data_IF_093130662927
#
_entry.id   IF_093130662927
#
_cell.length_a   1.000
_cell.length_b   1.000
_cell.length_c   1.000
_cell.angle_alpha   90.00
_cell.angle_beta   90.00
_cell.angle_gamma   90.00
#
_symmetry.space_group_name_H-M   'P 1'
#
loop_
_entity.id
_entity.type
_entity.pdbx_description
1 polymer ?
#
# COMPACT_ATOMS: atom_id res chain seq x y z
N UNK A 1 -16.37 19.52 -2.81
CA UNK A 1 -16.23 19.51 -1.39
C UNK A 1 -16.86 21.37 -0.95
N UNK A 2 -17.59 21.96 -0.51
CA UNK A 2 -18.15 23.82 -0.22
C UNK A 2 -17.03 23.88 0.58
N UNK A 3 -16.92 25.32 0.42
CA UNK A 3 -16.44 26.48 1.10
C UNK A 3 -16.18 26.32 2.78
N UNK A 4 -16.68 25.68 3.02
CA UNK A 4 -17.04 25.24 4.59
C UNK A 4 -16.08 24.75 5.45
N UNK A 5 -15.22 23.41 4.85
CA UNK A 5 -14.38 22.29 5.07
C UNK A 5 -13.11 23.63 5.38
N UNK A 6 -13.18 24.33 6.97
CA UNK A 6 -12.13 25.26 7.44
C UNK A 6 -11.66 24.26 8.74
N UNK A 7 -10.07 24.43 8.64
CA UNK A 7 -9.10 23.51 9.42
C UNK A 7 -10.02 23.59 10.68
N UNK A 8 -10.52 24.78 11.09
CA UNK A 8 -11.00 25.25 12.68
C UNK A 8 -11.93 24.70 13.06
N UNK A 9 -13.07 24.19 12.29
CA UNK A 9 -13.75 23.02 12.50
C UNK A 9 -13.51 21.26 12.62
N UNK A 10 -12.57 21.28 12.07
CA UNK A 10 -11.65 20.13 12.30
C UNK A 10 -11.15 20.17 13.92
N UNK A 11 -10.50 21.00 13.85
CA UNK A 11 -9.49 21.20 15.33
C UNK A 11 -10.75 20.93 16.37
N UNK A 12 -11.86 21.53 16.43
CA UNK A 12 -12.48 21.36 17.52
C UNK A 12 -13.45 20.10 17.73
N UNK A 13 -13.97 19.57 16.68
CA UNK A 13 -15.01 18.11 17.15
C UNK A 13 -14.89 17.19 15.65
N UNK A 14 -13.82 17.57 14.84
CA UNK A 14 -13.43 16.62 13.81
C UNK A 14 -12.97 15.61 13.52
N UNK A 15 -11.53 15.24 14.58
CA UNK A 15 -10.67 14.24 14.72
C UNK A 15 -11.13 13.35 15.03
N UNK A 16 -12.07 13.10 16.06
CA UNK A 16 -12.56 12.19 16.55
C UNK A 16 -12.96 10.83 15.14
N UNK A 17 -13.57 11.65 14.20
CA UNK A 17 -14.01 10.88 13.11
C UNK A 17 -13.17 10.90 11.71
N UNK A 18 -11.64 11.18 11.99
CA UNK A 18 -10.88 11.85 10.88
C UNK A 18 -10.63 10.20 9.89
N UNK A 19 -10.74 8.79 10.61
CA UNK A 19 -10.62 7.64 10.00
C UNK A 19 -11.58 7.37 8.95
N UNK A 20 -13.21 7.50 9.42
CA UNK A 20 -14.47 7.79 8.98
C UNK A 20 -14.01 8.79 7.62
N UNK A 21 -13.15 9.82 7.96
CA UNK A 21 -13.29 10.65 6.46
C UNK A 21 -12.01 10.37 5.54
N UNK A 22 -11.59 9.27 6.42
CA UNK A 22 -10.01 9.21 5.24
C UNK A 22 -10.28 8.71 4.02
N UNK A 23 -11.60 8.18 3.73
CA UNK A 23 -11.85 7.31 2.58
C UNK A 23 -12.10 8.32 1.48
N UNK A 24 -12.65 9.36 1.49
CA UNK A 24 -13.26 10.67 1.27
C UNK A 24 -12.28 11.79 0.96
N UNK A 25 -11.22 11.87 1.59
CA UNK A 25 -10.08 12.68 1.70
C UNK A 25 -9.13 12.26 0.72
N UNK A 26 -8.75 10.41 0.67
CA UNK A 26 -8.16 10.00 -0.41
C UNK A 26 -8.72 10.00 -1.85
N UNK A 27 -9.95 10.04 -1.94
CA UNK A 27 -11.14 10.30 -3.48
C UNK A 27 -11.12 11.52 -3.68
N UNK A 28 -10.62 12.39 -2.71
CA UNK A 28 -10.91 14.09 -3.25
C UNK A 28 -9.10 14.28 -3.82
N UNK A 29 -8.27 13.35 -3.12
CA UNK A 29 -7.04 13.35 -4.07
C UNK A 29 -6.60 13.00 -5.55
N UNK A 30 -7.58 11.47 -5.50
CA UNK A 30 -7.11 10.28 -6.64
C UNK A 30 -7.45 10.68 -8.10
N UNK A 31 -8.73 11.02 -7.52
CA UNK A 31 -9.81 11.35 -8.54
C UNK A 31 -9.65 12.26 -9.78
N UNK A 32 -9.34 13.38 -8.93
CA UNK A 32 -9.06 14.84 -10.22
C UNK A 32 -8.42 15.18 -9.06
N UNK A 33 -7.14 15.03 -9.60
CA UNK A 33 -5.58 15.57 -9.03
C UNK A 33 -5.44 16.89 -9.92
N UNK A 34 -5.50 17.25 -11.07
CA UNK A 34 -5.47 18.28 -11.89
C UNK A 34 -6.27 19.81 -10.44
N UNK A 35 -7.47 19.06 -10.60
CA UNK A 35 -8.69 19.71 -9.36
C UNK A 35 -8.23 20.28 -8.57
N UNK A 36 -7.27 19.16 -7.46
CA UNK A 36 -6.99 19.03 -6.32
C UNK A 36 -5.69 20.22 -6.29
N UNK A 37 -4.68 19.51 -7.30
CA UNK A 37 -4.02 20.70 -7.66
C UNK A 37 -3.87 22.47 -7.80
N UNK A 38 -5.66 22.11 -8.43
CA UNK A 38 -5.62 23.94 -8.83
C UNK A 38 -5.61 25.55 -7.75
N UNK A 39 -5.96 24.54 -6.69
CA UNK A 39 -5.81 25.46 -5.27
C UNK A 39 -4.13 25.00 -4.51
N UNK A 40 -3.95 25.66 -3.88
CA UNK A 40 -2.61 24.93 -3.07
C UNK A 40 -2.98 24.68 -1.86
N UNK A 41 -4.12 25.69 -1.17
CA UNK A 41 -4.96 25.83 0.06
C UNK A 41 -5.37 24.24 0.36
N UNK A 42 -5.54 23.60 -0.72
CA UNK A 42 -6.04 21.86 -0.34
C UNK A 42 -5.06 21.39 0.05
N UNK A 43 -3.86 21.12 -0.58
CA UNK A 43 -2.34 20.37 -0.13
C UNK A 43 -2.34 20.83 1.36
N UNK A 44 -2.30 22.31 1.78
CA UNK A 44 -2.06 22.81 3.30
C UNK A 44 -3.26 22.51 4.08
N UNK A 45 -4.69 22.45 3.78
CA UNK A 45 -5.41 21.92 4.72
C UNK A 45 -5.24 20.47 4.93
N UNK A 46 -5.26 19.46 3.93
CA UNK A 46 -4.82 18.24 4.37
C UNK A 46 -3.32 18.24 5.29
N UNK A 47 -2.39 19.00 5.01
CA UNK A 47 -0.84 18.79 6.02
C UNK A 47 -1.58 18.90 7.25
N UNK A 48 -2.48 20.34 7.29
CA UNK A 48 -2.68 20.98 8.66
C UNK A 48 -3.41 19.90 9.08
N UNK A 49 -4.58 19.12 8.82
CA UNK A 49 -5.50 17.97 9.68
C UNK A 49 -4.23 16.80 9.76
N UNK A 50 -3.66 16.37 9.30
CA UNK A 50 -2.30 14.96 9.80
C UNK A 50 -1.21 15.97 10.30
N UNK A 51 -0.97 16.99 10.48
CA UNK A 51 -0.17 17.85 11.26
C UNK A 51 -0.93 17.75 12.66
N UNK A 52 -2.71 18.45 13.21
CA UNK A 52 -3.10 18.37 13.58
C UNK A 52 -3.10 16.89 14.55
N UNK A 53 -3.71 15.38 13.94
CA UNK A 53 -3.63 14.24 14.13
C UNK A 53 -2.58 14.07 14.87
N UNK A 54 -1.47 14.03 14.29
CA UNK A 54 -0.08 13.44 14.46
C UNK A 54 0.55 14.11 15.24
N UNK A 55 0.25 15.25 16.17
CA UNK A 55 1.43 16.15 16.92
C UNK A 55 0.01 17.04 18.26
N UNK A 56 -1.02 16.89 18.03
CA UNK A 56 -1.69 17.61 18.96
C UNK A 56 -2.85 16.73 19.99
N UNK A 57 -3.01 15.75 19.22
CA UNK A 57 -4.49 15.21 19.48
C UNK A 57 -3.96 13.97 20.28
N UNK A 58 -4.66 13.87 22.02
CA UNK A 58 -3.94 12.97 22.28
C UNK A 58 -4.89 11.22 22.42
N UNK A 59 -4.73 10.92 20.89
CA UNK A 59 -5.14 10.23 20.24
C UNK A 59 -4.63 8.53 20.39
N UNK A 60 -5.35 7.55 20.07
CA UNK A 60 -4.41 5.95 19.60
C UNK A 60 -3.68 6.41 18.83
N UNK A 61 -2.79 5.61 18.74
CA UNK A 61 -2.39 5.33 17.48
C UNK A 61 -2.50 5.04 16.09
N UNK A 62 -3.99 4.46 15.59
CA UNK A 62 -4.72 4.63 14.97
C UNK A 62 -4.84 5.68 13.86
N UNK A 63 -5.44 6.65 14.34
CA UNK A 63 -5.49 7.89 13.60
C UNK A 63 -4.41 8.55 12.89
N UNK A 64 -3.11 8.41 13.99
CA UNK A 64 -1.61 8.68 13.38
C UNK A 64 -1.47 7.75 12.54
N UNK A 65 -1.73 6.91 11.79
CA UNK A 65 -1.46 5.67 10.71
C UNK A 65 -2.36 6.17 9.50
N UNK A 66 -3.54 6.73 9.88
CA UNK A 66 -4.12 7.26 8.61
C UNK A 66 -3.44 8.35 8.08
N UNK A 67 -3.09 9.29 9.17
CA UNK A 67 -2.48 10.70 9.28
C UNK A 67 -1.00 10.90 8.13
N UNK A 68 -0.68 9.79 8.44
CA UNK A 68 0.83 8.76 7.60
C UNK A 68 0.69 8.76 6.65
N UNK A 69 -0.67 7.99 6.53
CA UNK A 69 -0.86 7.18 4.85
C UNK A 69 -1.40 7.94 4.13
N UNK A 70 -2.00 9.31 4.77
CA UNK A 70 -2.29 10.07 3.48
C UNK A 70 -1.42 11.31 3.54
N UNK A 71 -0.61 11.35 4.13
CA UNK A 71 0.61 12.40 3.57
C UNK A 71 1.20 11.97 2.61
N UNK A 72 1.91 10.31 2.78
CA UNK A 72 2.42 9.34 1.69
C UNK A 72 1.35 8.83 0.52
N UNK A 73 0.04 9.37 0.43
CA UNK A 73 -0.93 9.05 -0.82
C UNK A 73 -0.55 10.50 -1.30
N UNK A 74 -0.26 11.72 -0.99
CA UNK A 74 -0.53 12.66 -1.15
C UNK A 74 0.73 12.66 -1.93
N UNK A 75 2.01 12.69 -1.36
CA UNK A 75 3.16 12.73 -1.99
C UNK A 75 3.60 11.72 -3.44
N UNK A 76 3.01 10.49 -3.11
CA UNK A 76 2.86 10.12 -4.49
C UNK A 76 2.41 10.55 -5.78
N UNK A 77 0.85 10.66 -5.07
CA UNK A 77 0.01 11.20 -6.29
C UNK A 77 0.16 12.60 -6.84
N UNK A 78 0.65 13.15 -5.93
CA UNK A 78 1.03 14.80 -6.47
C UNK A 78 2.86 14.69 -7.01
N UNK A 79 3.12 14.09 -7.48
CA UNK A 79 4.58 13.61 -7.94
C UNK A 79 4.95 14.61 -9.23
N UNK A 80 5.80 15.44 -8.00
CA UNK A 80 6.35 16.81 -9.08
C UNK A 80 6.30 18.10 -9.48
N UNK A 81 4.94 18.43 -8.29
CA UNK A 81 4.10 19.30 -8.26
C UNK A 81 4.07 20.41 -6.86
N UNK A 82 4.98 19.14 -5.79
CA UNK A 82 4.65 20.11 -4.72
C UNK A 82 5.56 20.06 -3.75
N UNK A 83 6.69 20.07 -4.57
CA UNK A 83 8.25 20.22 -3.83
C UNK A 83 8.09 21.17 -3.03
N UNK A 84 7.38 22.16 -2.71
CA UNK A 84 7.44 23.17 -1.39
C UNK A 84 6.55 22.46 0.07
N UNK A 85 5.95 21.54 -0.20
CA UNK A 85 5.34 21.31 1.19
C UNK A 85 5.95 19.79 1.45
N UNK A 86 6.90 19.04 0.55
CA UNK A 86 7.42 17.96 1.04
C UNK A 86 8.21 18.15 2.23
N UNK A 87 9.64 19.00 2.37
CA UNK A 87 10.18 19.67 3.69
C UNK A 87 9.50 19.37 4.96
N UNK A 88 8.72 19.90 4.59
CA UNK A 88 7.36 20.16 6.03
C UNK A 88 6.47 18.57 6.22
N UNK A 89 6.51 17.57 5.08
CA UNK A 89 6.12 16.23 5.30
C UNK A 89 7.00 15.37 6.03
N UNK A 90 7.70 15.36 5.22
CA UNK A 90 9.44 14.52 5.70
C UNK A 90 9.73 14.93 7.52
N UNK A 91 9.40 16.32 7.94
CA UNK A 91 10.22 16.97 9.24
C UNK A 91 8.65 16.63 9.91
N UNK A 92 7.48 16.50 9.45
CA UNK A 92 6.48 15.91 10.59
C UNK A 92 6.36 14.51 11.05
N UNK A 93 7.03 13.30 9.49
CA UNK A 93 7.18 12.44 9.78
C UNK A 93 7.99 11.79 10.87
N UNK A 94 9.08 12.38 10.86
CA UNK A 94 10.52 12.22 11.61
C UNK A 94 10.16 13.00 12.79
N UNK A 95 9.70 13.92 12.82
CA UNK A 95 9.16 14.23 14.68
C UNK A 95 8.60 13.61 15.01
N UNK A 96 7.70 12.20 14.48
CA UNK A 96 6.79 11.29 14.90
C UNK A 96 7.41 10.53 15.71
N UNK A 97 8.64 10.00 15.00
CA UNK A 97 9.36 9.03 15.12
C UNK A 97 10.11 9.23 16.42
N UNK A 98 10.47 10.07 16.58
CA UNK A 98 11.40 10.74 17.71
C UNK A 98 10.55 10.62 19.07
N UNK A 99 9.43 10.80 19.06
CA UNK A 99 8.75 10.43 20.10
C UNK A 99 8.07 8.70 20.37
N UNK A 100 7.90 8.40 21.82
CA UNK A 100 7.34 7.07 21.80
C UNK A 100 6.36 6.57 20.91
N UNK A 101 6.48 5.39 20.19
CA UNK A 101 5.81 4.53 19.00
C UNK A 101 5.41 3.43 19.56
N UNK A 102 4.04 3.11 19.80
CA UNK A 102 3.99 1.45 20.41
C UNK A 102 3.94 0.34 19.61
N UNK A 103 3.06 0.55 18.14
CA UNK A 103 3.01 -0.12 17.15
C UNK A 103 4.07 -0.44 16.55
N UNK A 104 4.39 -1.58 15.59
CA UNK A 104 5.29 -1.62 14.20
C UNK A 104 4.27 -0.92 12.97
N UNK A 105 3.31 -0.75 13.00
CA UNK A 105 2.23 -0.43 11.90
C UNK A 105 2.83 1.25 11.95
N UNK A 106 3.12 2.14 12.97
CA UNK A 106 2.43 2.87 13.12
C UNK A 106 4.06 3.69 12.77
N UNK A 107 4.89 3.16 13.19
CA UNK A 107 6.23 3.01 12.72
C UNK A 107 6.88 3.17 11.32
N UNK A 108 6.29 1.66 10.31
CA UNK A 108 6.38 1.49 9.28
C UNK A 108 5.70 2.58 8.45
N UNK A 109 4.50 3.07 8.48
CA UNK A 109 3.69 3.98 7.87
C UNK A 109 4.34 5.71 8.38
N UNK A 110 5.11 6.04 9.49
CA UNK A 110 5.53 7.10 9.63
C UNK A 110 6.95 7.17 8.75
N UNK A 111 8.00 6.30 8.43
CA UNK A 111 9.01 5.42 7.49
C UNK A 111 8.47 5.64 6.30
N UNK A 112 7.65 5.40 5.48
CA UNK A 112 6.62 5.23 4.41
C UNK A 112 6.84 6.84 3.74
N UNK A 113 6.38 7.40 4.25
CA UNK A 113 6.18 8.70 4.29
C UNK A 113 7.07 9.70 3.93
N UNK A 114 8.34 9.09 4.67
CA UNK A 114 9.91 9.48 4.70
C UNK A 114 10.47 9.07 3.47
N UNK A 115 10.11 7.37 3.19
CA UNK A 115 10.47 6.92 1.32
C UNK A 115 9.85 7.22 0.18
N UNK A 116 8.85 7.95 0.86
CA UNK A 116 7.38 7.92 -0.30
C UNK A 116 8.59 9.68 -1.01
N UNK A 117 9.20 10.10 0.22
CA UNK A 117 9.26 11.40 -0.20
C UNK A 117 11.14 11.08 -0.79
N UNK A 118 11.82 10.21 -0.76
CA UNK A 118 12.67 9.92 -0.80
C UNK A 118 12.80 9.71 -2.56
N UNK A 119 11.64 8.58 -2.96
CA UNK A 119 11.41 8.51 -4.12
C UNK A 119 10.44 9.61 -4.63
N UNK A 120 10.11 10.64 -4.50
CA UNK A 120 9.69 11.55 -4.77
C UNK A 120 10.83 12.49 -5.47
N UNK A 121 11.77 12.71 -4.31
CA UNK A 121 12.80 13.65 -5.40
C UNK A 121 14.08 13.52 -4.52
N UNK A 122 14.66 12.84 -4.74
CA UNK A 122 15.85 11.78 -4.03
C UNK A 122 16.95 13.23 -3.27
N UNK A 123 16.92 14.16 -4.37
CA UNK A 123 18.16 15.41 -4.10
C UNK A 123 17.50 16.54 -2.93
N UNK A 124 16.32 16.77 -3.12
CA UNK A 124 15.15 17.39 -1.95
C UNK A 124 15.05 16.83 -0.82
N UNK A 125 15.44 15.47 -0.68
CA UNK A 125 15.25 14.76 0.20
C UNK A 125 16.44 14.99 1.11
N UNK A 126 17.51 14.67 0.30
CA UNK A 126 19.00 15.32 1.05
C UNK A 126 19.06 16.92 1.42
N UNK A 127 18.64 17.28 1.18
CA UNK A 127 18.90 18.83 1.46
C UNK A 127 18.05 19.23 2.62
N UNK A 128 16.55 18.55 2.64
CA UNK A 128 15.79 18.29 3.55
C UNK A 128 16.29 17.92 5.37
N UNK A 129 16.60 16.76 4.94
CA UNK A 129 16.68 15.61 6.06
C UNK A 129 18.56 16.59 6.79
N UNK A 130 19.29 17.39 5.57
CA UNK A 130 20.39 17.71 6.36
C UNK A 130 19.85 19.19 7.38
N UNK A 131 19.13 20.03 6.69
CA UNK A 131 18.51 21.12 7.60
C UNK A 131 18.08 20.72 8.91
N UNK A 132 17.23 19.26 9.04
CA UNK A 132 16.26 19.31 10.06
C UNK A 132 17.17 18.88 11.15
N UNK A 133 16.75 19.78 12.25
CA UNK A 133 17.17 19.51 13.51
C UNK A 133 16.12 18.96 14.45
N UNK A 134 16.48 17.81 14.81
CA UNK A 134 15.57 16.42 15.91
C UNK A 134 16.93 16.40 16.71
N UNK A 135 16.05 16.06 17.83
CA UNK A 135 16.79 15.71 19.19
C UNK A 135 16.67 14.19 18.87
N UNK A 136 18.07 13.90 18.49
CA UNK A 136 18.90 12.73 18.16
C UNK A 136 20.11 12.74 18.92
N UNK A 137 20.63 10.89 18.86
CA UNK A 137 21.48 11.28 20.04
C UNK A 137 22.62 12.01 19.14
N UNK A 138 23.81 12.70 19.56
CA UNK A 138 24.51 13.99 19.23
C UNK A 138 25.96 13.04 17.96
N UNK A 139 26.00 11.83 18.09
CA UNK A 139 27.00 11.04 17.74
C UNK A 139 26.38 10.53 15.83
N UNK A 140 25.43 10.50 15.76
CA UNK A 140 24.39 10.39 14.39
C UNK A 140 23.87 11.50 13.66
N UNK A 141 23.49 11.19 12.37
CA UNK A 141 22.98 12.26 11.56
C UNK A 141 22.06 11.59 11.10
N UNK A 142 20.46 12.59 11.12
CA UNK A 142 19.25 11.97 10.56
C UNK A 142 19.30 10.99 9.50
N UNK A 143 20.03 11.26 8.58
CA UNK A 143 19.94 10.17 7.05
C UNK A 143 20.36 9.13 7.92
N UNK A 144 21.36 8.68 8.87
CA UNK A 144 21.80 7.82 9.30
C UNK A 144 21.12 6.74 10.32
N UNK A 145 20.02 7.74 11.58
CA UNK A 145 19.23 7.24 12.10
C UNK A 145 18.19 6.58 11.14
N UNK A 146 17.60 7.48 10.26
CA UNK A 146 16.80 7.14 9.51
C UNK A 146 16.97 5.60 8.69
N UNK A 147 18.07 5.49 7.86
CA UNK A 147 18.25 4.62 6.96
C UNK A 147 18.30 3.08 7.82
N UNK A 148 18.96 3.19 9.29
CA UNK A 148 19.12 2.31 10.16
C UNK A 148 17.82 1.97 10.40
N UNK A 149 16.91 2.63 10.99
CA UNK A 149 15.25 1.91 11.23
C UNK A 149 14.78 1.94 10.21
N UNK A 150 14.96 2.23 9.12
CA UNK A 150 14.10 1.72 8.01
C UNK A 150 14.62 0.07 7.69
N UNK A 151 15.94 0.19 7.71
CA UNK A 151 16.17 -1.48 7.84
C UNK A 151 16.24 -2.44 8.70
N UNK A 152 16.19 -2.20 9.96
CA UNK A 152 15.55 -2.61 11.43
C UNK A 152 13.86 -3.14 10.57
N UNK A 153 13.52 -2.29 10.54
CA UNK A 153 11.77 -2.68 10.60
C UNK A 153 11.32 -2.50 9.29
N UNK A 154 12.28 -2.92 8.28
CA UNK A 154 11.90 -3.80 7.14
C UNK A 154 10.85 -4.87 6.82
N UNK A 155 10.63 -5.51 7.98
CA UNK A 155 9.88 -7.16 8.34
C UNK A 155 8.54 -6.35 8.65
N UNK A 156 8.27 -5.31 9.31
CA UNK A 156 7.24 -4.64 9.45
C UNK A 156 6.42 -3.74 7.88
N UNK A 157 7.12 -3.89 7.05
CA UNK A 157 6.31 -3.42 5.87
C UNK A 157 5.21 -4.29 5.15
N UNK A 158 3.94 -4.27 5.56
CA UNK A 158 2.90 -5.52 4.87
C UNK A 158 2.70 -5.06 4.07
N UNK A 159 1.33 -5.36 3.27
CA UNK A 159 0.81 -5.78 2.43
C UNK A 159 1.90 -5.80 0.75
N UNK A 160 0.87 -5.62 -0.23
CA UNK A 160 1.90 -5.51 -1.71
C UNK A 160 2.22 -3.94 -1.65
N UNK A 161 1.43 -3.04 -1.52
CA UNK A 161 2.28 -1.28 -1.20
C UNK A 161 2.91 -1.15 -0.68
N UNK A 162 3.54 -1.27 0.39
CA UNK A 162 4.34 -0.90 1.69
C UNK A 162 5.61 -0.98 0.72
N UNK A 163 5.60 -2.65 0.67
CA UNK A 163 6.98 -3.46 0.11
C UNK A 163 6.95 -3.04 -1.19
N UNK A 164 6.75 -2.39 -2.45
CA UNK A 164 6.80 -2.08 -3.50
C UNK A 164 7.45 -0.73 -3.10
N UNK A 165 6.90 -0.20 -2.53
CA UNK A 165 7.62 1.80 -1.96
C UNK A 165 8.88 1.16 -1.35
N UNK A 166 8.83 0.20 -0.34
CA UNK A 166 10.25 0.23 0.23
C UNK A 166 11.20 -0.76 -0.81
N UNK A 167 10.92 -1.20 -1.66
CA UNK A 167 11.71 -1.82 -3.00
C UNK A 167 12.19 -0.92 -3.55
N UNK A 168 11.24 0.09 -3.80
CA UNK A 168 11.57 1.40 -5.06
C UNK A 168 12.34 2.57 -4.60
N UNK A 169 12.46 2.68 -3.03
CA UNK A 169 12.93 3.67 -2.36
C UNK A 169 14.54 3.14 -1.84
N UNK A 170 14.06 1.97 -1.62
CA UNK A 170 15.95 1.53 -1.72
C UNK A 170 16.68 1.38 -2.78
N UNK A 171 15.79 0.74 -4.01
CA UNK A 171 16.60 1.39 -4.88
C UNK A 171 16.52 2.17 -5.65
N UNK A 172 15.94 3.63 -5.30
CA UNK A 172 16.08 5.07 -5.31
C UNK A 172 17.54 5.37 -4.37
N UNK A 173 17.85 4.89 -3.29
CA UNK A 173 18.77 5.25 -2.26
C UNK A 173 20.44 4.76 -2.82
N UNK A 174 20.13 3.56 -3.68
CA UNK A 174 21.42 2.52 -4.53
C UNK A 174 22.14 3.33 -5.89
N UNK A 175 20.63 4.10 -6.25
CA UNK A 175 21.38 4.74 -7.90
C UNK A 175 21.42 6.29 -7.40
N UNK A 176 21.09 6.71 -6.08
CA UNK A 176 22.39 8.09 -5.62
C UNK A 176 23.47 8.91 -6.33
N UNK A 177 24.57 7.73 -6.90
CA UNK A 177 26.11 7.49 -7.23
C UNK A 177 26.40 8.59 -5.71
N UNK A 178 27.70 9.63 -6.15
CA UNK A 178 28.54 9.76 -5.05
C UNK A 178 27.98 11.05 -4.13
N UNK A 179 26.34 11.23 -4.20
CA UNK A 179 25.39 12.25 -3.25
C UNK A 179 24.85 11.48 -2.32
N UNK A 180 24.60 9.57 -2.72
CA UNK A 180 24.39 9.04 -1.57
C UNK A 180 24.58 9.51 -0.16
N UNK A 181 24.11 9.66 1.20
CA UNK A 181 24.83 9.35 2.39
C UNK A 181 25.24 8.37 2.91
N UNK A 182 26.45 8.89 3.67
CA UNK A 182 27.48 8.04 3.97
C UNK A 182 27.04 6.75 5.46
N UNK A 183 25.70 7.04 6.05
CA UNK A 183 24.83 5.83 6.38
C UNK A 183 24.83 4.68 5.25
N UNK A 184 24.59 5.00 3.97
CA UNK A 184 23.86 3.85 3.41
C UNK A 184 25.36 3.25 2.86
N UNK A 185 26.47 3.83 2.74
CA UNK A 185 27.99 2.86 2.85
C UNK A 185 28.15 1.72 4.20
N UNK A 186 27.84 2.23 5.18
CA UNK A 186 28.02 1.86 6.57
C UNK A 186 27.14 0.93 6.75
N UNK A 187 26.03 1.00 5.63
CA UNK A 187 24.95 -0.57 6.26
C UNK A 187 24.85 -1.30 4.91
N UNK A 188 25.74 -1.31 4.09
CA UNK A 188 25.67 -1.61 2.50
C UNK A 188 25.74 -3.21 2.74
N UNK A 189 26.34 -3.53 3.88
CA UNK A 189 26.13 -5.40 4.06
C UNK A 189 24.79 -5.77 4.63
N UNK A 190 23.85 -4.96 4.59
CA UNK A 190 22.64 -5.35 5.06
C UNK A 190 21.76 -5.20 4.19
N UNK A 191 21.79 -4.00 3.33
CA UNK A 191 20.50 -3.50 2.13
C UNK A 191 20.40 -4.93 1.34
N UNK A 192 20.95 -5.76 0.80
CA UNK A 192 20.65 -6.78 -0.10
C UNK A 192 20.24 -7.75 0.68
N UNK A 193 20.65 -8.20 2.13
CA UNK A 193 19.69 -9.18 2.51
C UNK A 193 18.13 -8.52 3.05
N UNK A 194 18.02 -7.14 3.21
CA UNK A 194 16.79 -6.45 3.52
C UNK A 194 16.06 -6.46 2.52
N UNK A 195 16.93 -6.34 1.05
CA UNK A 195 15.62 -6.56 -0.28
C UNK A 195 15.18 -7.85 -0.53
N UNK A 196 16.01 -9.12 -0.16
CA UNK A 196 16.03 -10.22 -0.11
C UNK A 196 14.28 -10.74 0.68
N UNK A 197 14.39 -9.97 2.20
CA UNK A 197 13.16 -10.05 2.94
C UNK A 197 11.93 -9.69 1.93
N UNK A 198 12.22 -8.86 1.43
CA UNK A 198 10.92 -7.77 1.05
C UNK A 198 10.30 -8.05 -0.04
N UNK A 199 11.48 -8.34 -0.77
CA UNK A 199 10.98 -9.17 -2.14
C UNK A 199 10.63 -11.06 -1.80
N UNK A 200 10.56 -11.01 -1.00
CA UNK A 200 10.37 -13.08 -0.34
C UNK A 200 8.25 -12.56 -0.14
N UNK A 201 8.13 -11.15 0.52
CA UNK A 201 7.04 -10.84 1.32
C UNK A 201 6.32 -10.56 -0.23
N UNK A 202 6.69 -9.48 -0.69
CA UNK A 202 6.15 -9.28 -2.19
C UNK A 202 5.58 -10.49 -3.11
N UNK A 203 6.58 -11.67 -3.18
CA UNK A 203 6.35 -12.83 -3.72
C UNK A 203 5.03 -13.48 -3.24
N UNK A 204 4.78 -13.58 -2.20
CA UNK A 204 3.74 -14.19 -1.32
C UNK A 204 2.51 -13.39 -1.19
N UNK A 205 2.62 -12.46 -1.13
CA UNK A 205 1.77 -10.94 -1.24
C UNK A 205 0.74 -11.14 -2.84
N UNK A 206 1.78 -11.16 -3.92
CA UNK A 206 1.09 -11.46 -5.31
C UNK A 206 0.30 -12.50 -5.91
N UNK A 207 0.96 -13.85 -5.22
CA UNK A 207 0.83 -14.84 -4.73
C UNK A 207 -0.74 -15.39 -3.88
N UNK A 208 -1.02 -14.69 -3.34
CA UNK A 208 -2.31 -14.61 -2.62
C UNK A 208 -3.55 -13.57 -3.13
N UNK A 209 -2.96 -12.31 -3.48
CA UNK A 209 -3.57 -11.61 -4.50
C UNK A 209 -4.50 -12.42 -5.44
N UNK A 210 -3.19 -13.22 -6.49
CA UNK A 210 -3.54 -13.74 -7.51
C UNK A 210 -4.76 -15.22 -7.26
N UNK A 211 -4.95 -15.65 -5.91
CA UNK A 211 -5.49 -16.59 -5.85
C UNK A 211 -6.87 -16.34 -5.62
N UNK A 212 -6.90 -14.98 -4.62
CA UNK A 212 -8.10 -14.52 -4.23
C UNK A 212 -9.01 -13.65 -5.44
N UNK A 213 -8.70 -13.27 -6.60
CA UNK A 213 -8.61 -12.77 -7.84
C UNK A 213 -9.55 -14.16 -8.74
N UNK A 214 -8.96 -15.39 -8.61
CA UNK A 214 -9.26 -16.45 -9.17
C UNK A 214 -10.70 -16.99 -8.71
N UNK A 215 -10.69 -16.95 -7.47
CA UNK A 215 -11.58 -17.01 -6.45
C UNK A 215 -13.13 -16.08 -6.51
N UNK A 216 -12.99 -15.04 -7.17
CA UNK A 216 -13.53 -14.23 -6.97
C UNK A 216 -14.22 -14.22 -8.61
N UNK A 217 -13.37 -14.39 -9.52
CA UNK A 217 -13.85 -14.35 -10.97
C UNK A 217 -14.95 -16.58 -11.09
N UNK A 218 -14.00 -16.86 -9.92
CA UNK A 218 -15.47 -18.39 -10.52
C UNK A 218 -16.57 -18.44 -9.91
N UNK A 219 -16.96 -17.58 -8.08
CA UNK A 219 -17.66 -17.67 -8.10
C UNK A 219 -18.74 -16.51 -8.93
N UNK A 220 -18.61 -16.17 -9.46
CA UNK A 220 -19.05 -14.92 -10.56
C UNK A 220 -20.12 -16.26 -11.57
N UNK A 221 -19.38 -17.05 -11.99
CA UNK A 221 -19.60 -17.94 -13.19
C UNK A 221 -20.81 -18.96 -12.41
N UNK A 222 -20.48 -19.56 -10.95
CA UNK A 222 -21.56 -20.22 -10.78
C UNK A 222 -23.15 -19.53 -10.50
N UNK A 223 -23.18 -18.10 -10.69
CA UNK A 223 -24.47 -17.15 -10.50
C UNK A 223 -25.03 -17.03 -11.44
N UNK A 224 -25.20 -17.07 -12.79
CA UNK A 224 -25.70 -17.39 -14.38
C UNK A 224 -26.41 -18.53 -14.59
N UNK A 225 -26.87 -19.46 -13.94
CA UNK A 225 -27.53 -20.49 -13.76
C UNK A 225 -28.49 -20.56 -13.36
N UNK A 226 -29.23 -19.75 -12.89
CA UNK A 226 -30.58 -19.88 -11.94
C UNK A 226 -31.65 -19.24 -13.43
N UNK A 227 -32.10 -20.40 -14.56
CA UNK A 227 -32.52 -20.38 -15.67
C UNK A 227 -33.93 -19.71 -15.03
N UNK A 228 -34.69 -18.33 -15.08
CA UNK A 228 -35.77 -18.60 -15.39
C UNK A 228 -36.74 -19.28 -15.66
N UNK A 229 -37.34 -20.65 -14.98
CA UNK A 229 -38.58 -20.96 -15.16
C UNK A 229 -39.81 -20.55 -14.70
N UNK A 230 -40.00 -19.42 -16.11
CA UNK A 230 -41.19 -18.96 -15.99
C UNK A 230 -42.20 -19.85 -16.12
N UNK A 231 -42.57 -20.71 -15.18
CA UNK A 231 -44.19 -20.94 -15.09
C UNK A 231 -44.57 -21.83 -13.36
N UNK A 232 -45.39 -20.71 -12.85
CA UNK A 232 -46.92 -21.63 -12.58
C UNK A 232 -47.15 -20.41 -10.99
N UNK A 233 -48.43 -20.23 -11.71
CA UNK A 233 -49.32 -19.45 -10.64
C UNK A 233 -49.74 -20.62 -9.69
N UNK A 234 -49.71 -20.52 -8.33
CA UNK A 234 -50.21 -20.68 -7.12
C UNK A 234 -50.24 -19.60 -5.88
N UNK A 235 -50.96 -18.84 -6.20
CA UNK A 235 -51.17 -18.32 -4.75
C UNK A 235 -51.82 -19.09 -3.86
N UNK A 236 -50.86 -19.20 -2.79
CA UNK A 236 -51.21 -20.27 -1.69
C UNK A 236 -51.94 -18.96 -0.64
N UNK A 237 -53.04 -20.16 -0.36
CA UNK A 237 -54.15 -19.62 0.67
C UNK A 237 -53.50 -18.99 2.05
N UNK A 238 -53.00 -19.43 2.40
CA UNK A 238 -52.46 -19.46 3.85
C UNK A 238 -51.64 -18.43 3.90
N UNK A 239 -51.66 -17.08 3.22
CA UNK A 239 -51.57 -15.98 3.48
C UNK A 239 -52.12 -14.78 4.67
N UNK A 240 -53.64 -15.56 4.66
CA UNK A 240 -54.86 -14.83 5.13
C UNK A 240 -54.41 -14.97 6.73
N UNK A 241 -54.11 -15.96 7.29
CA UNK A 241 -53.86 -16.64 8.44
C UNK A 241 -52.42 -16.50 9.40
N UNK A 242 -51.46 -15.92 8.87
CA UNK A 242 -50.30 -15.21 9.14
C UNK A 242 -50.60 -13.56 9.43
N UNK A 243 -51.44 -13.16 8.63
CA UNK A 243 -51.78 -11.90 8.61
C UNK A 243 -53.06 -11.27 9.84
N UNK A 244 -53.56 -12.55 10.39
CA UNK A 244 -54.44 -12.60 11.54
C UNK A 244 -53.84 -12.77 13.23
N UNK A 245 -52.80 -13.58 12.31
CA UNK A 245 -51.86 -13.95 13.78
C UNK A 245 -51.33 -13.21 14.36
N UNK A 246 -50.69 -12.08 13.22
CA UNK A 246 -50.23 -10.67 13.44
C UNK A 246 -51.11 -9.25 14.01
N UNK A 247 -52.19 -9.45 13.91
CA UNK A 247 -52.80 -8.64 14.56
C UNK A 247 -53.43 -8.50 15.55
N UNK A 248 -53.84 -10.13 15.80
CA UNK A 248 -54.18 -10.45 17.31
C UNK A 248 -52.77 -10.13 18.42
N UNK A 249 -51.94 -9.87 17.85
CA UNK A 249 -50.65 -10.02 18.66
C UNK A 249 -50.57 -7.75 19.16
N UNK A 250 -50.96 -7.28 18.11
CA UNK A 250 -50.71 -6.22 18.31
C UNK A 250 -52.13 -5.44 19.39
N UNK A 251 -53.18 -6.15 18.94
CA UNK A 251 -54.28 -6.01 19.93
C UNK A 251 -54.46 -6.28 21.52
N UNK A 252 -54.11 -7.35 21.82
CA UNK A 252 -53.33 -7.36 23.51
C UNK A 252 -52.61 -6.34 24.38
N UNK A 253 -52.02 -5.09 23.36
CA UNK A 253 -51.22 -4.22 24.48
C UNK A 253 -52.45 -3.24 24.48
N UNK A 254 -53.16 -3.14 25.09
CA UNK A 254 -54.15 -2.37 25.81
C UNK A 254 -55.07 -2.68 26.53
N UNK A 255 -54.40 -2.91 27.95
CA UNK A 255 -54.98 -2.86 29.51
C UNK A 255 -54.06 -3.34 30.34
N UNK A 256 -53.65 -2.42 30.81
CA UNK A 256 -53.17 -2.29 32.07
C UNK A 256 -52.26 -1.17 32.46
N UNK A 257 -52.47 0.41 32.71
CA UNK A 257 -52.35 1.47 33.57
C UNK A 257 -51.49 0.39 35.09
N UNK A 258 -50.60 1.55 35.57
CA UNK A 258 -50.16 1.35 36.63
C UNK A 258 -48.92 0.48 36.89
N UNK A 259 -47.90 0.99 36.94
CA UNK A 259 -46.63 1.41 38.01
C UNK A 259 -45.13 1.52 37.55
N UNK A 260 -44.52 2.47 37.99
CA UNK A 260 -43.39 2.86 37.39
C UNK A 260 -42.35 1.69 37.34
N UNK A 261 -41.42 1.86 36.14
CA UNK A 261 -40.24 0.75 35.64
C UNK A 261 -38.75 1.86 36.15
N UNK A 262 -38.70 1.27 37.71
CA UNK A 262 -37.48 1.62 38.44
C UNK A 262 -36.00 0.98 37.26
N UNK A 263 -35.03 1.52 36.15
CA UNK A 263 -33.98 1.01 36.37
C UNK A 263 -33.01 1.46 37.31
N UNK A 264 -32.90 0.18 37.49
CA UNK A 264 -31.97 0.16 38.84
C UNK A 264 -30.34 -0.12 38.31
N UNK A 265 -29.34 0.75 38.59
CA UNK A 265 -27.98 -0.03 38.03
C UNK A 265 -27.28 -0.84 38.94
N UNK A 266 -26.76 -2.16 39.05
CA UNK A 266 -26.09 -2.79 39.82
C UNK A 266 -24.73 -3.27 39.22
N UNK A 267 -23.87 -3.04 39.33
CA UNK A 267 -22.31 -3.72 39.22
C UNK A 267 -22.05 -4.14 39.73
N UNK A 268 -21.93 -5.54 39.04
CA UNK A 268 -21.15 -6.93 39.42
C UNK A 268 -19.42 -7.18 39.09
N UNK A 269 -19.20 -6.86 40.41
CA UNK A 269 -17.49 -7.03 40.46
C UNK A 269 -17.14 -8.82 39.55
N UNK A 270 -16.63 -9.11 39.09
CA UNK A 270 -16.13 -10.27 38.44
C UNK A 270 -14.35 -10.26 38.05
N UNK A 271 -13.74 -10.51 39.55
CA UNK A 271 -12.75 -10.96 39.11
C UNK A 271 -12.64 -11.92 38.52
N UNK A 272 -11.69 -11.84 37.11
CA UNK A 272 -11.20 -13.27 36.54
C UNK A 272 -9.53 -13.10 36.78
N UNK A 273 -9.18 -14.06 36.99
CA UNK A 273 -7.68 -14.72 37.36
C UNK A 273 -6.62 -13.75 36.14
N UNK A 274 -5.78 -13.66 36.39
CA UNK A 274 -4.55 -13.49 35.83
C UNK A 274 -4.33 -15.09 35.60
N UNK A 275 -4.37 -15.30 34.38
CA UNK A 275 -3.34 -16.28 33.67
C UNK A 275 -2.69 -15.75 32.28
N UNK A 276 -1.64 -14.94 32.41
CA UNK A 276 -1.07 -14.56 31.42
C UNK A 276 -0.55 -16.03 30.39
N UNK A 277 -0.64 -16.04 29.75
CA UNK A 277 -0.67 -17.35 28.39
C UNK A 277 -0.18 -16.38 27.12
N UNK A 278 0.57 -15.90 27.12
CA UNK A 278 0.97 -15.23 26.07
C UNK A 278 1.57 -15.62 25.21
N UNK A 279 0.82 -16.92 24.73
CA UNK A 279 1.19 -17.75 23.21
C UNK A 279 1.12 -16.97 21.95
N UNK A 280 2.30 -16.39 21.91
CA UNK A 280 2.34 -15.48 20.33
C UNK A 280 2.69 -17.01 19.51
N UNK A 281 1.57 -17.57 19.18
CA UNK A 281 0.98 -18.19 18.06
C UNK A 281 0.67 -17.40 16.34
N UNK A 282 2.51 -17.80 16.27
CA UNK A 282 2.91 -17.05 15.13
C UNK A 282 2.41 -18.02 13.84
N UNK A 283 1.05 -17.75 13.51
CA UNK A 283 0.37 -18.21 12.30
C UNK A 283 0.60 -16.96 11.50
N UNK A 284 1.72 -16.69 10.91
CA UNK A 284 1.71 -16.15 9.94
C UNK A 284 0.29 -16.31 8.84
N UNK A 285 -0.27 -15.23 8.99
CA UNK A 285 -1.52 -15.66 7.98
C UNK A 285 -0.86 -15.47 6.66
N UNK A 286 -1.30 -16.13 5.68
CA UNK A 286 -1.02 -16.13 4.19
C UNK A 286 -1.68 -14.66 3.53
N UNK A 287 -2.47 -13.88 4.18
CA UNK A 287 -2.64 -12.57 4.19
C UNK A 287 -2.42 -11.58 4.54
N UNK A 288 -1.07 -11.27 4.23
CA UNK A 288 -0.10 -9.99 4.68
C UNK A 288 -0.91 -8.89 4.41
N UNK A 289 -2.50 -8.65 3.82
CA UNK A 289 -2.81 -7.26 3.40
C UNK A 289 -3.13 -6.32 4.61
N UNK A 290 -3.06 -5.44 4.62
CA UNK A 290 -2.94 -3.67 4.95
C UNK A 290 -4.43 -3.74 5.27
N UNK A 291 -4.85 -2.98 5.88
CA UNK A 291 -6.03 -2.05 5.62
C UNK A 291 -6.31 -0.66 5.10
N UNK A 292 -5.08 -0.48 4.81
CA UNK A 292 -4.60 0.52 4.11
C UNK A 292 -4.38 0.03 2.96
N UNK A 293 -4.40 -0.32 2.46
CA UNK A 293 -4.14 -1.27 0.79
C UNK A 293 -5.44 -0.37 -0.12
N UNK A 294 -6.53 -0.47 0.72
CA UNK A 294 -7.57 0.54 0.06
C UNK A 294 -7.47 1.82 -0.42
N UNK A 295 -6.52 2.24 0.23
CA UNK A 295 -5.91 3.89 0.00
C UNK A 295 -4.52 3.66 -1.65
N UNK A 296 -5.15 3.19 -2.30
CA UNK A 296 -4.47 3.24 -4.04
C UNK A 296 -3.62 4.40 -4.22
N UNK A 297 -2.40 4.26 -4.99
CA UNK A 297 -1.86 5.09 -5.64
C UNK A 297 -1.13 5.23 -6.23
N UNK A 298 -0.33 5.28 -7.74
CA UNK A 298 0.01 5.40 -9.13
C UNK A 298 0.65 4.29 -8.91
N UNK A 299 1.26 3.85 -7.96
CA UNK A 299 2.47 2.80 -7.87
C UNK A 299 1.37 1.38 -7.87
N UNK A 300 0.19 1.07 -7.54
CA UNK A 300 -1.23 0.41 -7.54
C UNK A 300 -1.55 -0.06 -8.73
N UNK A 301 -1.65 1.19 -9.74
CA UNK A 301 -2.31 0.81 -10.91
C UNK A 301 -1.94 -0.30 -11.70
N UNK A 302 -2.61 -1.06 -12.53
CA UNK A 302 -2.52 -2.46 -13.00
C UNK A 302 -1.66 -2.32 -14.15
N UNK A 303 -1.93 -0.87 -14.94
CA UNK A 303 -1.28 -0.34 -15.59
C UNK A 303 0.23 0.47 -15.78
N UNK A 304 0.54 0.75 -14.39
CA UNK A 304 1.65 1.47 -14.01
C UNK A 304 3.13 0.76 -14.88
N UNK A 305 3.67 1.60 -15.39
CA UNK A 305 4.91 1.16 -16.21
C UNK A 305 6.04 0.85 -15.12
N UNK A 306 6.32 1.19 -13.75
CA UNK A 306 6.96 1.13 -12.72
C UNK A 306 6.78 -0.66 -12.09
N UNK A 307 7.40 -1.35 -12.11
CA UNK A 307 7.61 -2.49 -11.76
C UNK A 307 9.17 -2.67 -11.02
N UNK A 308 8.69 -2.86 -9.83
CA UNK A 308 9.82 -2.84 -8.93
C UNK A 308 11.02 -3.83 -8.65
N UNK A 309 10.39 -5.10 -9.56
CA UNK A 309 11.78 -5.59 -9.74
C UNK A 309 12.22 -5.40 -11.14
N UNK A 310 11.91 -5.23 -11.84
CA UNK A 310 12.56 -4.62 -12.99
C UNK A 310 13.62 -3.05 -12.28
N UNK A 311 12.97 -2.12 -11.86
CA UNK A 311 13.38 -1.53 -11.24
C UNK A 311 14.88 -1.70 -10.89
N UNK A 312 15.07 -2.63 -9.51
CA UNK A 312 15.67 -3.13 -8.64
C UNK A 312 16.78 -3.66 -9.60
N UNK A 313 16.63 -4.38 -10.65
CA UNK A 313 17.62 -5.25 -11.49
C UNK A 313 17.98 -4.05 -12.14
N UNK A 314 17.51 -3.36 -12.72
CA UNK A 314 18.32 -1.86 -13.65
C UNK A 314 19.16 -1.28 -12.68
N UNK A 315 18.90 -0.92 -11.58
CA UNK A 315 19.82 -0.11 -10.63
C UNK A 315 20.66 -1.01 -10.51
N UNK A 316 20.55 -2.76 -10.04
CA UNK A 316 21.58 -3.31 -9.86
C UNK A 316 22.78 -3.17 -10.90
N UNK A 317 22.07 -3.77 -12.14
CA UNK A 317 23.10 -3.80 -13.60
C UNK A 317 23.86 -2.96 -13.89
N UNK A 318 23.29 -1.71 -13.35
CA UNK A 318 23.52 0.28 -13.56
C UNK A 318 24.57 -0.07 -13.08
N UNK A 319 25.06 -0.36 -11.63
CA UNK A 319 25.50 0.07 -10.44
C UNK A 319 26.89 -1.21 -10.63
N UNK A 320 26.86 -2.31 -11.42
CA UNK A 320 27.63 -3.53 -11.43
C UNK A 320 28.62 -2.36 -12.85
N UNK A 321 27.81 -1.79 -14.01
CA UNK A 321 29.05 -1.24 -14.91
C UNK A 321 29.20 0.15 -14.48
N UNK A 322 28.42 1.10 -13.25
CA UNK A 322 28.85 2.51 -13.36
C UNK A 322 29.88 2.77 -12.10
N UNK A 323 29.66 1.65 -10.97
CA UNK A 323 30.06 1.95 -9.64
C UNK A 323 30.79 0.14 -9.03
N UNK A 324 31.49 -0.45 -9.77
CA UNK A 324 31.97 -1.91 -9.21
C UNK A 324 32.09 -1.67 -7.55
N UNK A 325 33.31 -0.84 -7.46
CA UNK A 325 33.31 -0.98 -5.86
C UNK A 325 31.96 -0.75 -4.97
N UNK A 326 31.15 -0.10 -5.52
CA UNK A 326 29.63 -0.42 -4.44
C UNK A 326 29.22 -1.61 -4.83
N UNK A 327 28.78 -1.63 -5.98
CA UNK A 327 28.60 -3.41 -6.69
C UNK A 327 29.19 -4.45 -5.89
N UNK A 328 30.04 -4.48 -5.76
CA UNK A 328 30.73 -5.33 -4.93
C UNK A 328 30.38 -4.98 -2.97
N UNK A 329 30.69 -4.16 -2.83
CA UNK A 329 30.34 -3.76 -0.63
C UNK A 329 28.59 -4.36 -0.63
N UNK A 330 27.81 -4.33 -1.71
CA UNK A 330 26.56 -4.98 -1.28
C UNK A 330 26.62 -6.68 -1.44
N UNK A 331 27.43 -6.96 -2.73
CA UNK A 331 27.15 -8.27 -3.27
C UNK A 331 27.94 -9.39 -2.11
N UNK A 332 29.50 -9.01 -1.98
CA UNK A 332 30.44 -9.82 -1.82
C UNK A 332 30.12 -10.63 -0.13
N UNK A 333 29.02 -10.15 0.51
CA UNK A 333 28.66 -10.56 1.77
C UNK A 333 27.84 -11.63 2.44
N UNK A 334 27.07 -11.62 0.69
CA UNK A 334 26.07 -12.98 0.57
C UNK A 334 26.29 -14.28 1.12
N UNK A 335 25.81 -14.74 1.90
CA UNK A 335 25.20 -16.00 1.99
C UNK A 335 25.61 -16.57 0.89
N UNK A 336 25.39 -17.99 0.49
CA UNK A 336 24.94 -19.16 -0.41
C UNK A 336 23.74 -18.90 -0.86
N UNK A 337 22.74 -19.17 -0.12
CA UNK A 337 21.39 -18.71 0.21
C UNK A 337 20.68 -18.07 -0.12
N UNK A 338 21.72 -16.67 0.50
CA UNK A 338 20.85 -15.40 -0.07
C UNK A 338 22.02 -14.58 -2.14
N UNK A 339 22.46 -15.09 -2.21
CA UNK A 339 23.31 -15.51 -3.67
C UNK A 339 22.04 -15.97 -4.63
N UNK A 340 21.39 -17.07 -3.81
CA UNK A 340 20.44 -18.11 -4.81
C UNK A 340 19.13 -16.79 -4.64
N UNK A 341 18.62 -16.35 -3.73
CA UNK A 341 17.25 -15.71 -3.61
C UNK A 341 18.11 -14.23 -4.24
N UNK A 342 18.52 -14.04 -4.23
CA UNK A 342 19.26 -12.75 -5.26
C UNK A 342 18.95 -13.19 -6.96
N UNK A 343 19.50 -14.01 -7.11
CA UNK A 343 19.19 -14.68 -8.59
C UNK A 343 18.12 -15.23 -8.79
N UNK A 344 17.01 -15.45 -7.94
CA UNK A 344 15.89 -15.70 -8.35
C UNK A 344 14.94 -14.46 -8.52
N UNK A 345 14.95 -13.21 -7.86
CA UNK A 345 14.85 -12.17 -7.72
C UNK A 345 14.93 -11.62 -9.37
N UNK A 346 16.66 -11.67 -9.54
CA UNK A 346 16.92 -10.87 -10.97
C UNK A 346 15.99 -12.37 -12.32
N UNK A 347 15.98 -13.13 -12.14
CA UNK A 347 15.29 -14.24 -13.06
C UNK A 347 13.85 -13.91 -13.21
N UNK A 348 12.96 -13.52 -11.73
CA UNK A 348 11.30 -12.85 -11.99
C UNK A 348 11.21 -11.56 -12.68
N UNK A 349 12.41 -10.62 -12.39
CA UNK A 349 12.47 -9.40 -13.09
C UNK A 349 12.31 -9.37 -14.50
N UNK A 350 13.27 -10.59 -15.66
CA UNK A 350 13.02 -10.78 -16.79
C UNK A 350 11.60 -11.49 -17.40
N UNK A 351 11.03 -12.24 -16.06
CA UNK A 351 9.86 -12.96 -16.45
C UNK A 351 8.42 -11.80 -16.37
N UNK A 352 8.61 -10.77 -14.95
CA UNK A 352 8.09 -9.80 -15.16
C UNK A 352 7.95 -8.76 -16.59
N UNK A 353 8.99 -8.31 -16.47
CA UNK A 353 9.53 -8.15 -18.04
C UNK A 353 8.68 -8.24 -19.51
N UNK A 354 9.23 -9.66 -19.62
CA UNK A 354 9.15 -9.63 -20.73
C UNK A 354 6.94 -10.01 -20.86
N UNK A 355 6.51 -10.55 -19.74
CA UNK A 355 5.21 -10.80 -19.65
C UNK A 355 4.52 -9.31 -19.89
N UNK A 356 5.04 -8.33 -19.48
CA UNK A 356 4.49 -6.52 -19.60
C UNK A 356 4.75 -6.05 -20.85
N UNK A 357 5.90 -6.42 -21.44
CA UNK A 357 6.29 -6.39 -22.92
C UNK A 357 5.26 -6.90 -23.81
N UNK A 358 4.76 -8.57 -23.46
CA UNK A 358 4.13 -9.45 -24.07
C UNK A 358 2.49 -8.53 -24.25
N UNK A 359 1.71 -8.20 -23.13
CA UNK A 359 0.71 -7.60 -22.77
C UNK A 359 0.24 -6.28 -23.54
N UNK A 360 1.56 -5.61 -23.65
CA UNK A 360 1.48 -4.55 -24.94
C UNK A 360 1.39 -5.00 -26.01
N UNK A 361 1.87 -5.68 -26.32
CA UNK A 361 1.78 -5.98 -28.28
C UNK A 361 0.65 -7.15 -27.98
N UNK A 362 -0.03 -7.21 -27.32
CA UNK A 362 -1.14 -7.76 -27.17
C UNK A 362 -2.37 -6.70 -27.37
N UNK A 363 -2.15 -5.51 -26.46
CA UNK A 363 -3.39 -4.69 -26.67
C UNK A 363 -2.81 -3.62 -27.90
N UNK A 364 -1.93 -3.39 -28.11
CA UNK A 364 -1.74 -2.84 -29.62
C UNK A 364 -1.76 -3.43 -30.93
N UNK A 365 -2.59 -4.60 -30.71
CA UNK A 365 -3.30 -5.45 -31.80
C UNK A 365 -2.60 -6.98 -32.19
N UNK A 366 -1.99 -6.56 -31.32
CA UNK A 366 -1.21 -8.41 -31.43
C UNK A 366 0.57 -7.74 -32.67
N UNK A 367 1.38 -8.90 -32.98
CA UNK A 367 2.37 -8.55 -33.62
C UNK A 367 1.87 -8.42 -35.47
N UNK A 368 1.95 -7.33 -35.46
CA UNK A 368 2.45 -6.23 -36.84
C UNK A 368 3.25 -7.53 -37.83
N UNK A 369 2.60 -8.62 -38.59
CA UNK A 369 3.82 -9.07 -39.45
C UNK A 369 3.01 -8.46 -40.73
N UNK A 370 4.40 -7.14 -41.13
CA UNK A 370 4.80 -6.27 -41.88
C UNK A 370 4.86 -7.50 -43.07
N UNK A 371 4.07 -7.63 -44.40
CA UNK A 371 3.94 -8.21 -45.62
C UNK A 371 5.35 -9.11 -45.48
N UNK A 372 4.65 -10.46 -45.21
CA UNK A 372 5.86 -11.81 -46.29
C UNK A 372 4.73 -11.39 -47.20
N UNK A 373 5.07 -11.13 -48.19
CA UNK A 373 4.95 -11.53 -49.58
C UNK A 373 4.61 -13.00 -49.91
N UNK A 374 3.76 -13.32 -49.47
CA UNK A 374 3.04 -14.78 -50.20
C UNK A 374 3.10 -14.55 -51.25
N UNK A 375 3.86 -16.04 -51.70
CA UNK A 375 4.57 -15.96 -53.42
C UNK A 375 3.02 -16.44 -53.41
N UNK A 376 3.04 -15.59 -54.88
CA UNK A 376 1.55 -15.73 -55.53
C UNK A 376 1.85 -17.55 -56.29
N UNK A 377 2.73 -17.62 -56.35
CA UNK A 377 3.14 -19.24 -56.92
C UNK A 377 3.57 -20.30 -56.63
N UNK A 378 3.34 -21.28 -55.56
CA UNK A 378 3.68 -22.19 -55.23
C UNK A 378 3.35 -23.46 -56.10
N UNK A 379 4.48 -24.05 -56.53
CA UNK A 379 4.47 -24.69 -57.59
C UNK A 379 5.10 -25.98 -56.47
N UNK A 380 3.97 -26.99 -56.70
CA UNK A 380 3.53 -27.86 -56.11
C UNK A 380 4.02 -29.39 -57.57
N UNK A 381 4.24 -29.04 -58.38
CA UNK A 381 4.27 -29.57 -59.87
C UNK A 381 5.66 -30.00 -59.77
N UNK A 382 6.19 -31.37 -58.72
CA UNK A 382 7.11 -31.92 -59.51
C UNK A 382 7.92 -32.39 -60.79
N UNK A 383 8.74 -31.77 -61.25
CA UNK A 383 9.54 -33.14 -62.40
C UNK A 383 9.74 -33.84 -62.34
N UNK A 384 9.81 -35.28 -62.51
CA UNK A 384 10.40 -36.48 -62.24
C UNK A 384 11.38 -36.43 -62.95
N UNK A 385 12.89 -36.45 -62.60
CA UNK A 385 13.74 -35.97 -63.03
C UNK A 385 14.18 -37.51 -64.00
N UNK A 386 13.76 -37.58 -65.75
CA UNK A 386 13.74 -38.59 -66.46
C UNK A 386 14.95 -38.68 -66.92
N UNK A 387 15.79 -39.76 -66.83
CA UNK A 387 16.77 -41.02 -67.40
C UNK A 387 17.78 -40.37 -67.85
#
# INVERSE_FOLDING_TARGET
MDENFSPKVFEKDGYDYFTDMMPALHNYIVIDTPAFLSNQNHVLAMYNICKFVLTVADCSEDPECHAAKLLEVIILQCKGHIDQCIPSFIELALQRLTREVRTSELRAMCLQVVIAALYYNPQLWLETVDKIQLSIPPTESISAHFIKQWLHDADCFLGIHDRKLCVLGLSTLLAMGPNRPMAVNECASQIIPCLILVFDGLKRAYAARAQENQEEESEEDESEDEVLSTDEDEINENSAEYLEALKQKVNKGKNSLETPLVISSTIQDNTSDDDEDDDDDDDYDANDETGFEVYTTPLDEEDTEIDEYVVFKQVLLTLESSDPMWYNALTSNLSPEQQTALREVLVLADQRKAAAESKKIEQSGGYNFVNQTVPTSFNFGGKPLGR
#
